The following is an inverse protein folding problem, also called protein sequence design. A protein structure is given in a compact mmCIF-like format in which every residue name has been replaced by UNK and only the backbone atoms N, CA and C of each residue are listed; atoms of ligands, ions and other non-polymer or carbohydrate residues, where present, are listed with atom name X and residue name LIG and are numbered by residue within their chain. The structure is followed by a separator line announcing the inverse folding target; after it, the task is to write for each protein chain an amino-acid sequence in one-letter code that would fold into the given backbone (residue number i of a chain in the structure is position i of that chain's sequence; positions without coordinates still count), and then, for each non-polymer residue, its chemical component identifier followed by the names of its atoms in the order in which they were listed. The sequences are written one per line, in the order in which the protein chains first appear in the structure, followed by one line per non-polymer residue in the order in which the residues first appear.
data_IF_283605162302
#
_entry.id   IF_283605162302
#
_cell.length_a   1.000
_cell.length_b   1.000
_cell.length_c   1.000
_cell.angle_alpha   90.00
_cell.angle_beta   90.00
_cell.angle_gamma   90.00
#
_symmetry.space_group_name_H-M   'P 1'
#
loop_
_entity.id
_entity.type
_entity.pdbx_description
1 polymer ?
#
# COMPACT_ATOMS: atom_id res chain seq x y z
N UNK A 1 -11.04 -8.37 0.58
CA UNK A 1 -10.20 -7.41 1.04
C UNK A 1 -10.22 -7.47 2.37
N UNK A 2 -9.47 -7.08 3.09
CA UNK A 2 -9.34 -7.40 4.56
C UNK A 2 -8.46 -6.21 5.98
N UNK A 3 -9.51 -6.04 6.50
CA UNK A 3 -8.62 -4.27 7.76
C UNK A 3 -7.46 -5.40 8.64
N UNK A 4 -6.51 -5.11 8.24
CA UNK A 4 -5.49 -5.33 9.31
C UNK A 4 -5.54 -4.92 10.91
N UNK A 5 -5.13 -5.14 11.44
CA UNK A 5 -5.31 -4.71 12.97
C UNK A 5 -4.09 -4.25 13.41
N UNK A 6 -4.11 -2.77 13.74
CA UNK A 6 -2.91 -2.02 14.38
C UNK A 6 -2.52 -2.39 15.49
N UNK A 7 -1.14 -2.15 15.87
CA UNK A 7 -0.99 -2.54 17.74
C UNK A 7 -1.09 -0.80 17.88
N UNK A 8 -0.94 -1.72 19.18
CA UNK A 8 -1.78 -0.74 20.46
C UNK A 8 -0.45 1.05 20.19
N UNK A 9 -1.02 2.40 20.17
CA UNK A 9 -0.39 3.24 19.90
C UNK A 9 -0.52 3.50 18.74
N UNK A 10 -0.93 3.02 17.08
CA UNK A 10 -1.69 3.64 16.71
C UNK A 10 -2.21 4.91 16.40
N UNK A 11 -2.24 5.62 15.88
CA UNK A 11 -3.38 6.90 15.53
C UNK A 11 -4.76 6.45 15.15
N UNK A 12 -5.32 7.11 16.07
CA UNK A 12 -6.57 6.96 16.25
C UNK A 12 -7.06 7.37 14.89
N UNK A 13 -8.50 6.21 14.12
CA UNK A 13 -8.58 6.38 12.65
C UNK A 13 -7.76 5.53 11.68
N UNK A 14 -6.60 5.56 12.11
CA UNK A 14 -6.01 4.79 11.03
C UNK A 14 -6.61 3.60 10.68
N UNK A 15 -6.82 3.01 9.53
CA UNK A 15 -7.10 2.03 8.52
C UNK A 15 -6.02 1.49 7.94
N UNK A 16 -5.89 0.19 8.16
CA UNK A 16 -4.93 -0.36 6.56
C UNK A 16 -5.52 -1.51 5.98
N UNK A 17 -6.27 -1.74 4.94
CA UNK A 17 -6.43 -2.81 4.04
C UNK A 17 -5.44 -3.15 3.43
N UNK A 18 -5.45 -4.62 3.01
CA UNK A 18 -5.12 -5.57 2.30
C UNK A 18 -6.41 -6.07 1.86
N UNK A 19 -5.30 -6.45 0.05
CA UNK A 19 -5.69 -6.94 -0.79
C UNK A 19 -4.85 -8.29 -1.34
N UNK A 20 -5.44 -9.26 -1.44
CA UNK A 20 -4.72 -10.64 -2.13
C UNK A 20 -5.34 -10.26 -3.73
N UNK A 21 -4.19 -10.22 -4.37
CA UNK A 21 -4.82 -10.47 -5.93
C UNK A 21 -4.22 -11.51 -6.66
N UNK A 22 -5.39 -12.11 -7.33
CA UNK A 22 -5.00 -13.22 -8.18
C UNK A 22 -4.21 -12.24 -9.57
N UNK A 23 -3.33 -11.87 -10.13
CA UNK A 23 -2.93 -11.13 -11.07
C UNK A 23 -2.86 -12.22 -12.23
N UNK A 24 -3.05 -13.40 -12.39
CA UNK A 24 -4.02 -14.33 -13.89
C UNK A 24 -5.07 -13.78 -14.02
N UNK A 25 -5.68 -14.03 -13.48
CA UNK A 25 -7.43 -13.74 -13.00
C UNK A 25 -7.83 -12.69 -14.15
N UNK A 26 -8.79 -12.64 -14.92
CA UNK A 26 -9.26 -11.66 -15.50
C UNK A 26 -9.51 -10.45 -14.40
N UNK A 27 -9.47 -9.12 -15.03
CA UNK A 27 -10.28 -7.84 -14.07
C UNK A 27 -11.75 -8.30 -14.19
N UNK A 28 -12.38 -8.10 -12.85
CA UNK A 28 -13.76 -8.22 -12.86
C UNK A 28 -14.24 -6.89 -13.32
N UNK A 29 -15.45 -7.46 -13.82
CA UNK A 29 -16.39 -6.32 -14.68
C UNK A 29 -17.06 -5.67 -14.02
N UNK A 30 -17.01 -6.02 -12.35
CA UNK A 30 -17.79 -4.84 -11.34
C UNK A 30 -16.47 -3.61 -10.76
N UNK A 31 -15.07 -4.21 -10.92
CA UNK A 31 -14.54 -3.70 -10.31
C UNK A 31 -13.91 -2.69 -11.88
N UNK A 32 -13.89 -3.15 -12.87
CA UNK A 32 -13.81 -1.96 -14.01
C UNK A 32 -14.77 -0.81 -14.07
N UNK A 33 -16.15 -1.44 -13.81
CA UNK A 33 -17.25 -0.50 -13.68
C UNK A 33 -17.25 0.78 -12.67
N UNK A 34 -16.53 0.39 -11.93
CA UNK A 34 -16.25 1.97 -10.80
C UNK A 34 -15.02 3.10 -10.71
N UNK A 35 -13.91 2.02 -11.90
CA UNK A 35 -13.07 3.17 -12.85
C UNK A 35 -13.61 4.27 -13.34
N UNK A 36 -13.15 5.46 -12.96
CA UNK A 36 -13.15 7.03 -14.28
C UNK A 36 -12.93 6.29 -15.48
N UNK A 37 -13.00 6.69 -16.84
CA UNK A 37 -12.87 6.46 -18.08
C UNK A 37 -11.22 6.72 -18.54
N UNK A 38 -11.03 7.78 -17.52
CA UNK A 38 -9.55 7.90 -17.54
C UNK A 38 -8.29 6.88 -16.87
N UNK A 39 -9.14 6.53 -15.57
CA UNK A 39 -7.99 5.48 -14.86
C UNK A 39 -8.15 4.09 -15.99
N UNK A 40 -9.34 3.73 -16.46
CA UNK A 40 -9.32 2.79 -16.96
C UNK A 40 -8.17 3.01 -18.13
N UNK A 41 -8.43 3.40 -18.99
CA UNK A 41 -7.86 3.95 -20.35
C UNK A 41 -5.76 4.10 -19.60
N UNK A 42 -6.17 4.12 -18.31
CA UNK A 42 -4.50 4.56 -18.12
C UNK A 42 -4.30 2.98 -17.93
N UNK A 43 -5.03 2.16 -16.91
CA UNK A 43 -4.69 0.46 -16.44
C UNK A 43 -4.31 0.03 -17.91
N UNK A 44 -5.27 0.20 -19.16
CA UNK A 44 -5.08 -0.80 -20.44
C UNK A 44 -3.83 -0.58 -21.16
N UNK A 45 -2.87 1.07 -20.77
CA UNK A 45 -2.05 1.35 -21.16
C UNK A 45 -0.62 0.08 -20.57
N UNK A 46 -0.96 -0.16 -19.76
CA UNK A 46 -0.12 -1.09 -18.70
C UNK A 46 0.19 -2.11 -19.76
N UNK A 47 1.49 -2.69 -19.81
CA UNK A 47 2.45 -3.69 -20.99
C UNK A 47 1.64 -5.17 -20.43
N UNK A 48 2.27 -5.34 -18.78
CA UNK A 48 1.55 -6.46 -18.75
C UNK A 48 0.27 -6.78 -18.24
N UNK A 49 -0.48 -7.88 -17.94
CA UNK A 49 -1.72 -8.32 -17.85
C UNK A 49 -2.14 -8.13 -15.92
N UNK A 50 -0.56 -8.64 -15.10
CA UNK A 50 -0.43 -8.33 -13.87
C UNK A 50 -0.78 -7.26 -13.76
N UNK A 51 -0.06 -6.09 -14.14
CA UNK A 51 -0.30 -4.52 -13.44
C UNK A 51 -1.12 -4.16 -13.76
N UNK A 52 -2.26 -4.72 -14.79
CA UNK A 52 -3.61 -3.97 -15.29
C UNK A 52 -4.51 -4.24 -14.48
N UNK A 53 -4.54 -6.14 -13.89
CA UNK A 53 -4.84 -6.17 -12.69
C UNK A 53 -4.71 -5.37 -11.13
N UNK A 54 -3.77 -5.56 -10.76
CA UNK A 54 -3.20 -4.54 -9.96
C UNK A 54 -3.77 -3.04 -9.82
N UNK A 55 -3.34 -2.69 -11.18
CA UNK A 55 -3.95 -1.34 -11.08
C UNK A 55 -5.47 -0.83 -10.55
N UNK A 56 -6.17 -1.71 -11.92
CA UNK A 56 -7.93 -2.14 -11.52
C UNK A 56 -8.36 -2.25 -9.96
N UNK A 57 -7.60 -3.74 -9.33
CA UNK A 57 -8.74 -4.17 -8.63
C UNK A 57 -8.03 -3.37 -7.19
N UNK A 58 -6.76 -2.19 -7.46
CA UNK A 58 -6.32 -1.32 -6.31
C UNK A 58 -7.28 -0.74 -6.17
N UNK A 59 -7.40 0.12 -7.40
CA UNK A 59 -8.64 1.19 -7.81
C UNK A 59 -9.71 1.22 -7.39
N UNK A 60 -10.38 0.21 -7.67
CA UNK A 60 -11.85 0.25 -7.42
C UNK A 60 -11.75 -0.16 -5.77
N UNK A 61 -10.99 -1.31 -5.28
CA UNK A 61 -11.12 -1.20 -3.80
C UNK A 61 -10.94 0.31 -3.32
N UNK A 62 -10.25 0.93 -3.73
CA UNK A 62 -9.88 2.22 -3.13
C UNK A 62 -11.06 3.24 -3.05
N UNK A 63 -11.71 3.06 -4.09
CA UNK A 63 -13.03 3.61 -4.63
C UNK A 63 -14.00 3.58 -3.68
N UNK A 64 -14.53 1.74 -3.54
CA UNK A 64 -15.41 1.28 -2.49
C UNK A 64 -15.14 1.76 -1.25
N UNK A 65 -13.50 1.97 -0.46
CA UNK A 65 -13.22 2.24 0.50
C UNK A 65 -13.65 3.72 0.83
N UNK A 66 -13.30 4.87 -0.18
CA UNK A 66 -13.61 6.42 0.45
C UNK A 66 -14.99 6.35 0.11
N UNK A 67 -15.82 5.92 -0.88
CA UNK A 67 -17.31 5.98 -0.64
C UNK A 67 -17.90 5.51 0.13
N UNK A 68 -17.36 4.22 1.44
CA UNK A 68 -17.93 4.12 2.38
C UNK A 68 -17.60 5.16 3.46
N UNK A 69 -16.90 6.23 3.31
CA UNK A 69 -16.08 7.39 4.53
C UNK A 69 -16.88 8.91 4.06
N UNK A 70 -17.40 8.74 2.75
CA UNK A 70 -18.06 10.05 2.08
C UNK A 70 -19.05 10.08 1.67
N UNK A 71 -19.46 9.19 1.69
CA UNK A 71 -21.45 8.94 1.46
C UNK A 71 -21.23 9.22 -0.46
N UNK A 72 -20.26 9.57 -0.99
CA UNK A 72 -20.15 9.80 -2.63
C UNK A 72 -20.07 8.36 -3.35
N UNK A 73 -20.90 7.84 -4.50
CA UNK A 73 -21.12 7.06 -4.91
C UNK A 73 -19.52 6.40 -5.81
N UNK A 74 -19.08 5.35 -5.96
CA UNK A 74 -17.53 4.99 -6.02
C UNK A 74 -17.04 6.04 -7.28
N UNK A 75 -17.89 5.53 -8.28
CA UNK A 75 -17.90 6.06 -9.97
C UNK A 75 -17.42 7.68 -9.93
N UNK A 76 -18.22 8.40 -8.55
CA UNK A 76 -18.57 9.47 -8.78
C UNK A 76 -17.44 10.23 -7.78
N UNK A 77 -16.38 9.86 -7.51
CA UNK A 77 -15.30 10.10 -6.58
C UNK A 77 -14.09 10.73 -7.90
N UNK A 78 -13.68 12.12 -7.33
CA UNK A 78 -12.72 12.90 -8.12
C UNK A 78 -11.66 12.72 -7.57
N UNK A 79 -10.58 12.30 -8.31
CA UNK A 79 -9.00 12.27 -7.74
C UNK A 79 -8.49 13.41 -7.86
N UNK A 80 -7.47 14.51 -7.48
CA UNK A 80 -6.47 15.08 -7.85
C UNK A 80 -4.86 14.55 -7.75
N UNK A 81 -4.04 15.57 -8.30
CA UNK A 81 -2.99 15.09 -7.21
C UNK A 81 -2.55 16.39 -7.10
N UNK A 82 -1.31 16.34 -6.45
CA UNK A 82 -0.65 17.69 -5.93
C UNK A 82 0.54 18.18 -6.82
N UNK A 83 1.70 18.59 -6.49
CA UNK A 83 2.57 19.42 -7.39
C UNK A 83 3.75 18.44 -7.06
N UNK A 84 3.47 17.10 -6.18
CA UNK A 84 4.64 16.01 -6.45
C UNK A 84 4.31 14.73 -6.82
N UNK A 85 2.46 14.96 -7.42
CA UNK A 85 1.89 13.80 -8.51
C UNK A 85 1.42 12.83 -7.05
N UNK A 86 1.15 13.20 -6.05
CA UNK A 86 0.52 12.40 -4.89
C UNK A 86 -1.64 12.50 -4.89
N UNK A 87 -1.69 11.16 -5.73
CA UNK A 87 -2.99 11.40 -5.22
C UNK A 87 -3.82 11.98 -4.17
N UNK A 88 -5.00 12.58 -4.20
CA UNK A 88 -5.71 12.75 -3.04
C UNK A 88 -7.19 13.17 -3.62
N UNK A 89 -8.24 13.63 -2.59
CA UNK A 89 -9.84 13.35 -2.70
C UNK A 89 -9.30 15.36 -3.30
N UNK A 90 -10.17 15.04 -4.45
CA UNK A 90 -10.69 16.71 -5.03
C UNK A 90 -11.50 17.29 -3.46
N UNK A 91 -12.48 16.29 -2.56
CA UNK A 91 -12.75 17.01 -1.20
C UNK A 91 -11.69 17.49 -0.30
N UNK A 92 -11.32 18.26 -0.06
CA UNK A 92 -10.58 19.12 1.19
C UNK A 92 -10.70 17.99 2.58
N UNK A 93 -12.31 17.43 2.80
CA UNK A 93 -12.51 17.41 3.90
C UNK A 93 -12.21 15.93 3.96
N UNK A 94 -12.26 15.27 2.94
CA UNK A 94 -11.95 13.57 2.78
C UNK A 94 -11.01 13.30 3.36
N UNK A 95 -10.87 11.67 3.79
CA UNK A 95 -10.20 11.05 4.41
C UNK A 95 -9.24 11.00 3.57
N UNK A 96 -7.11 11.46 4.35
CA UNK A 96 -6.51 10.98 3.38
C UNK A 96 -5.95 9.22 3.22
N UNK A 97 -5.45 9.33 2.20
CA UNK A 97 -5.08 7.93 1.79
C UNK A 97 -3.56 7.86 0.69
N UNK A 98 -3.45 6.57 1.08
CA UNK A 98 -2.00 6.26 0.89
C UNK A 98 -1.97 4.36 0.02
N UNK A 99 -1.58 4.23 -1.02
CA UNK A 99 -2.10 2.88 -1.54
C UNK A 99 -0.06 2.28 -1.98
N UNK A 100 0.37 1.11 -1.86
CA UNK A 100 0.74 0.50 -1.90
C UNK A 100 1.20 -0.93 -2.18
N UNK A 101 1.99 -1.45 -3.75
CA UNK A 101 1.86 -2.85 -3.95
C UNK A 101 2.63 -3.44 -4.41
N UNK A 102 2.95 -4.75 -4.23
CA UNK A 102 4.17 -5.29 -4.37
C UNK A 102 3.69 -7.03 -4.56
N UNK A 103 4.13 -7.79 -5.83
CA UNK A 103 3.48 -8.80 -6.31
C UNK A 103 2.44 -9.20 -6.29
N UNK A 104 1.43 -10.20 -5.32
CA UNK A 104 0.16 -10.44 -5.27
C UNK A 104 -0.66 -9.80 -3.96
N UNK A 105 0.06 -8.94 -3.30
CA UNK A 105 -0.57 -8.19 -2.53
C UNK A 105 -0.51 -6.33 -2.76
N UNK A 106 -1.69 -5.72 -2.35
CA UNK A 106 -1.89 -4.49 -2.29
C UNK A 106 -2.09 -3.87 -0.78
N UNK A 107 -1.80 -2.76 -0.52
CA UNK A 107 -2.09 -1.90 0.84
C UNK A 107 -2.65 -0.72 0.70
N UNK A 108 -3.80 -0.48 1.44
CA UNK A 108 -4.59 0.94 0.95
C UNK A 108 -4.34 1.44 2.76
N UNK A 109 -3.89 2.57 3.10
CA UNK A 109 -4.10 3.38 4.32
C UNK A 109 -5.04 4.42 3.87
N UNK A 110 -5.85 4.81 4.93
CA UNK A 110 -6.94 5.65 5.17
C UNK A 110 -6.72 6.36 6.56
N UNK A 111 -6.74 7.41 7.06
CA UNK A 111 -6.98 8.21 7.61
C UNK A 111 -7.67 9.35 7.37
N UNK A 112 -8.26 9.80 8.82
CA UNK A 112 -9.51 10.99 8.73
C UNK A 112 -8.94 12.34 8.51
N UNK A 113 -7.75 12.68 8.32
CA UNK A 113 -7.46 13.83 7.71
C UNK A 113 -5.29 13.47 8.04
N UNK A 114 -4.77 14.48 7.54
CA UNK A 114 -3.05 14.99 7.49
C UNK A 114 -2.77 13.94 6.62
N UNK A 115 -1.24 13.72 6.52
CA UNK A 115 -0.80 12.87 6.01
C UNK A 115 -0.59 10.78 5.97
N UNK A 116 -0.83 10.53 5.77
CA UNK A 116 -0.88 9.10 5.08
C UNK A 116 0.08 8.48 4.08
N UNK A 117 0.67 7.31 4.84
CA UNK A 117 1.68 6.45 3.56
C UNK A 117 1.30 5.14 4.18
N UNK A 118 2.02 4.35 3.67
CA UNK A 118 1.92 3.31 3.40
C UNK A 118 2.98 2.04 2.75
N UNK A 119 3.99 1.61 2.41
CA UNK A 119 4.74 1.04 1.38
C UNK A 119 4.76 -0.90 1.91
N UNK A 120 4.67 -1.88 0.82
CA UNK A 120 4.82 -2.93 1.22
C UNK A 120 5.79 -3.32 -0.01
N UNK A 121 6.99 -3.79 0.08
CA UNK A 121 7.83 -4.66 -0.68
C UNK A 121 7.70 -6.10 -0.72
N UNK A 122 8.08 -6.52 -1.80
CA UNK A 122 8.22 -8.51 -1.87
C UNK A 122 9.68 -8.70 -1.38
N UNK A 123 10.14 -9.16 -0.01
CA UNK A 123 11.28 -9.89 0.01
C UNK A 123 11.91 -10.70 -1.03
N UNK A 124 12.61 -10.52 -1.58
CA UNK A 124 13.68 -11.19 -2.23
C UNK A 124 15.04 -12.11 -1.73
N UNK A 125 14.64 -13.23 -1.71
CA UNK A 125 15.90 -13.97 -0.41
C UNK A 125 17.17 -13.58 -1.09
N UNK A 126 16.91 -13.32 -2.54
CA UNK A 126 18.48 -13.69 -3.36
C UNK A 126 18.68 -12.42 -3.50
N UNK A 127 18.76 -11.03 -2.90
CA UNK A 127 18.77 -9.59 -3.03
C UNK A 127 20.05 -9.89 -1.83
N UNK A 128 20.98 -9.48 -2.39
CA UNK A 128 22.42 -9.45 -1.20
C UNK A 128 22.22 -7.86 -0.87
N UNK A 129 21.21 -7.26 0.63
CA UNK A 129 20.86 -5.83 0.52
C UNK A 129 22.09 -5.21 1.54
N UNK A 130 22.78 -6.53 1.93
CA UNK A 130 24.08 -5.96 2.90
C UNK A 130 24.87 -5.43 2.82
N UNK A 131 25.54 -4.89 1.37
CA UNK A 131 26.45 -3.62 1.20
C UNK A 131 26.12 -2.48 0.72
N UNK A 132 24.56 -2.52 0.80
CA UNK A 132 23.41 -1.31 0.61
C UNK A 132 23.39 -0.87 2.09
N UNK A 133 23.37 -1.52 2.76
CA UNK A 133 23.11 -1.08 4.44
C UNK A 133 23.76 0.46 4.60
N UNK A 134 25.42 0.69 4.53
CA UNK A 134 25.73 1.58 4.89
C UNK A 134 25.72 2.76 4.41
N UNK A 135 24.91 2.65 3.00
CA UNK A 135 24.11 4.03 2.14
C UNK A 135 22.70 4.29 2.60
N UNK A 136 22.03 3.38 2.56
CA UNK A 136 20.75 3.76 2.66
C UNK A 136 20.11 3.94 4.01
N UNK A 137 21.03 2.96 4.97
CA UNK A 137 19.65 2.96 6.05
C UNK A 137 20.70 3.77 7.14
N UNK A 138 20.26 4.91 8.08
CA UNK A 138 20.81 5.52 9.14
C UNK A 138 21.16 5.07 10.20
N UNK A 139 22.06 5.15 11.09
CA UNK A 139 22.45 4.27 13.08
C UNK A 139 21.56 4.07 13.41
N UNK A 140 20.30 4.28 13.40
CA UNK A 140 19.13 4.30 14.18
C UNK A 140 18.82 2.76 13.60
N UNK A 141 18.60 2.68 12.05
CA UNK A 141 18.05 1.39 11.56
C UNK A 141 19.34 0.61 11.32
N UNK A 142 20.74 0.93 11.20
CA UNK A 142 21.89 -0.24 11.56
C UNK A 142 21.57 -1.36 12.91
N UNK A 143 21.67 -0.20 13.89
CA UNK A 143 21.33 -0.61 15.17
C UNK A 143 19.98 -1.98 15.18
N UNK A 144 18.80 -1.66 14.81
CA UNK A 144 17.21 -2.23 14.65
C UNK A 144 17.39 -3.31 13.77
N UNK A 145 18.65 -3.27 13.01
CA UNK A 145 18.42 -4.71 12.19
C UNK A 145 19.68 -5.99 12.87
N UNK A 146 20.40 -5.67 13.51
CA UNK A 146 21.41 -6.18 14.22
C UNK A 146 20.57 -7.42 15.97
N UNK A 147 19.38 -6.30 15.70
CA UNK A 147 18.66 -6.82 17.15
C UNK A 147 17.86 -8.03 16.95
N UNK A 148 17.39 -8.37 15.43
CA UNK A 148 16.08 -9.29 15.26
C UNK A 148 16.75 -10.25 14.07
N UNK A 149 18.02 -11.08 14.50
CA UNK A 149 18.45 -12.52 13.60
C UNK A 149 17.70 -13.42 14.64
N UNK A 150 17.38 -13.17 15.45
CA UNK A 150 16.26 -14.60 16.03
C UNK A 150 15.18 -14.79 16.59
N UNK A 151 14.20 -15.08 15.69
CA UNK A 151 12.82 -15.58 15.79
C UNK A 151 12.00 -14.42 16.22
N UNK A 152 11.01 -14.07 15.07
CA UNK A 152 9.62 -13.10 15.39
C UNK A 152 8.66 -13.85 14.58
N UNK A 153 7.79 -14.27 15.13
CA UNK A 153 6.57 -14.32 14.46
C UNK A 153 5.58 -13.29 14.68
N UNK A 154 5.73 -12.08 14.87
CA UNK A 154 5.02 -11.37 15.44
C UNK A 154 5.29 -10.10 14.70
N UNK A 155 4.52 -9.46 13.64
CA UNK A 155 4.00 -8.14 13.41
C UNK A 155 4.35 -7.15 14.69
N UNK A 156 5.59 -6.27 14.36
CA UNK A 156 5.92 -5.49 15.15
C UNK A 156 6.13 -4.58 14.11
N UNK A 157 5.15 -3.21 14.42
CA UNK A 157 5.35 -1.72 14.40
C UNK A 157 6.67 -1.08 14.17
N UNK A 158 7.65 -2.24 13.31
CA UNK A 158 9.14 -1.47 13.47
C UNK A 158 9.30 -0.21 12.41
N UNK A 159 9.05 1.26 12.76
CA UNK A 159 9.27 2.17 11.84
C UNK A 159 10.66 2.37 10.67
N UNK A 160 10.53 1.80 9.52
CA UNK A 160 11.68 2.73 8.92
C UNK A 160 11.63 4.18 9.17
N UNK A 161 12.05 4.77 9.31
CA UNK A 161 12.74 6.53 9.31
C UNK A 161 12.94 7.14 8.63
N UNK A 162 12.86 7.38 7.46
CA UNK A 162 13.12 7.78 5.82
C UNK A 162 12.68 9.53 6.43
N UNK A 163 13.49 10.80 6.40
CA UNK A 163 13.22 11.74 5.95
C UNK A 163 12.76 11.55 4.69
N UNK A 164 12.01 10.85 4.08
CA UNK A 164 11.88 11.17 2.50
C UNK A 164 11.35 12.63 2.19
N UNK A 165 12.28 13.34 1.03
CA UNK A 165 12.52 14.55 0.68
C UNK A 165 11.13 15.06 0.29
N UNK A 166 9.88 14.13 0.61
CA UNK A 166 8.66 14.41 0.11
C UNK A 166 7.80 14.39 1.37
N UNK A 167 7.38 15.94 1.62
CA UNK A 167 6.37 16.10 2.93
C UNK A 167 5.35 15.21 3.47
N UNK A 168 5.23 13.74 3.04
CA UNK A 168 3.09 13.93 2.89
C UNK A 168 3.50 11.75 2.94
N UNK A 169 4.59 11.56 3.31
CA UNK A 169 4.55 10.09 4.00
C UNK A 169 4.96 9.26 5.53
N UNK A 170 3.95 8.93 5.84
CA UNK A 170 3.55 7.83 7.33
C UNK A 170 3.21 7.04 7.18
N UNK A 171 3.68 5.67 7.93
CA UNK A 171 3.97 4.55 8.03
C UNK A 171 4.29 3.64 6.18
N UNK A 172 5.12 2.91 7.20
CA UNK A 172 5.87 1.68 6.17
C UNK A 172 5.42 0.43 6.92
N UNK A 173 4.53 -0.85 6.06
CA UNK A 173 4.49 -1.67 6.81
C UNK A 173 5.16 -2.99 5.68
N UNK A 174 6.00 -3.35 6.01
CA UNK A 174 6.74 -4.37 5.43
C UNK A 174 6.06 -6.41 5.50
N UNK A 175 4.88 -6.27 4.33
CA UNK A 175 4.74 -7.95 4.85
C UNK A 175 5.35 -8.89 4.06
N UNK A 176 6.00 -9.50 5.24
CA UNK A 176 7.14 -11.17 4.76
C UNK A 176 5.87 -11.92 4.70
N UNK A 177 5.34 -12.45 3.44
CA UNK A 177 5.15 -13.84 3.30
C UNK A 177 6.22 -15.05 3.53
N UNK A 178 6.26 -15.86 4.56
CA UNK A 178 6.91 -16.85 4.00
C UNK A 178 6.26 -17.77 3.68
N UNK A 179 6.36 -18.45 2.59
CA UNK A 179 6.25 -19.21 1.53
C UNK A 179 6.52 -20.95 2.61
N UNK A 180 5.19 -21.39 2.78
CA UNK A 180 5.50 -22.53 3.35
C UNK A 180 5.66 -23.91 2.57
N UNK A 181 6.52 -24.02 2.07
CA UNK A 181 7.22 -25.57 1.37
C UNK A 181 6.24 -26.36 2.33
N UNK A 182 5.60 -27.05 1.65
CA UNK A 182 4.99 -28.58 1.76
C UNK A 182 5.74 -29.33 1.81
N UNK A 183 5.80 -30.38 2.71
CA UNK A 183 6.41 -31.21 2.77
C UNK A 183 5.99 -32.31 1.89
N UNK A 184 7.31 -33.13 1.67
CA UNK A 184 7.61 -34.21 0.51
C UNK A 184 6.65 -35.50 1.12
#
# INVERSE_FOLDING_TARGET
MQRLQLAEGAPEGLEVWRLSLDLNAPVADEDDRLLSRAEWQRAQRLRHHADVVRAVATRAALRRLLSARTGVAPEKLVFTQNAYGKPALENADGPAFNVSHSGHVALIALAPGGAVGVDIERCRPEAELAPLQGLVLSPSEQLATHATASHCPLWSAGWLKRRCSKPWAWASLIICRRSRSLPL
#
